data_IF_990453746650
#
_entry.id   IF_990453746650
#
_cell.length_a   1.000
_cell.length_b   1.000
_cell.length_c   1.000
_cell.angle_alpha   90.00
_cell.angle_beta   90.00
_cell.angle_gamma   90.00
#
_symmetry.space_group_name_H-M   'P 1'
#
loop_
_entity.id
_entity.type
_entity.pdbx_description
1 polymer ?
#
# COMPACT_ATOMS: atom_id res chain seq x y z
N UNK A 1 4.74 -24.57 -6.41
CA UNK A 1 3.59 -24.16 -6.49
C UNK A 1 3.24 -23.68 -5.27
N UNK A 2 2.99 -22.34 -5.34
CA UNK A 2 2.86 -21.36 -3.99
C UNK A 2 1.88 -22.05 -3.29
N UNK A 3 2.29 -22.49 -1.71
CA UNK A 3 0.78 -22.29 -0.83
C UNK A 3 0.32 -21.10 0.13
N UNK A 4 -0.01 -21.06 0.19
CA UNK A 4 -1.00 -19.31 0.68
C UNK A 4 -0.91 -19.99 2.27
N UNK A 5 -0.42 -19.76 3.61
CA UNK A 5 0.27 -19.58 5.04
C UNK A 5 -0.70 -18.48 5.50
N UNK A 6 -2.11 -18.82 6.18
CA UNK A 6 -2.59 -18.03 6.68
C UNK A 6 -2.55 -17.97 8.55
N UNK A 7 -2.21 -17.21 9.22
CA UNK A 7 -2.14 -17.53 10.73
C UNK A 7 -2.58 -16.43 11.68
N UNK A 8 -3.32 -16.76 12.80
CA UNK A 8 -4.35 -16.30 13.60
C UNK A 8 -3.91 -15.84 14.86
N UNK A 9 -3.60 -14.36 15.24
CA UNK A 9 -3.00 -14.37 16.53
C UNK A 9 -4.27 -14.90 17.91
N UNK A 10 -4.09 -15.89 18.68
CA UNK A 10 -5.24 -16.53 19.72
C UNK A 10 -4.20 -16.47 20.94
N UNK A 11 -4.95 -15.60 21.81
CA UNK A 11 -4.40 -15.93 23.08
C UNK A 11 -5.21 -17.23 24.04
N UNK A 12 -4.96 -18.19 23.81
CA UNK A 12 -5.56 -19.31 24.28
C UNK A 12 -4.67 -19.60 25.54
N UNK A 13 -4.12 -18.89 26.27
CA UNK A 13 -3.48 -18.87 27.77
C UNK A 13 -2.83 -20.39 27.91
N UNK A 14 -3.15 -20.95 28.74
CA UNK A 14 -2.76 -22.24 29.35
C UNK A 14 -2.87 -23.29 28.80
N UNK A 15 -3.76 -23.72 27.83
CA UNK A 15 -4.30 -24.16 26.71
C UNK A 15 -3.35 -24.20 25.28
N UNK A 16 -2.98 -23.24 25.18
CA UNK A 16 -1.58 -23.04 23.75
C UNK A 16 -0.74 -24.76 24.42
N UNK A 17 -0.11 -25.28 23.24
CA UNK A 17 0.44 -26.52 22.99
C UNK A 17 1.84 -25.43 23.93
N UNK A 18 2.38 -24.34 23.63
CA UNK A 18 4.24 -23.95 23.77
C UNK A 18 3.33 -22.65 25.08
N UNK A 19 2.40 -22.73 25.42
CA UNK A 19 1.32 -21.70 26.57
C UNK A 19 2.67 -21.81 27.75
N UNK A 20 3.49 -20.86 28.69
CA UNK A 20 3.68 -21.75 30.05
C UNK A 20 2.52 -21.59 30.92
N UNK A 21 2.61 -22.50 32.14
CA UNK A 21 1.75 -23.13 32.83
C UNK A 21 2.17 -22.83 34.14
N UNK A 22 1.52 -21.49 35.25
CA UNK A 22 2.13 -21.68 35.89
C UNK A 22 1.45 -23.01 37.15
N UNK A 23 2.88 -23.50 38.35
CA UNK A 23 2.63 -24.89 38.81
C UNK A 23 2.62 -26.35 38.02
N UNK A 24 2.66 -26.32 36.81
CA UNK A 24 3.43 -26.96 35.96
C UNK A 24 4.74 -27.33 36.29
N UNK A 25 5.25 -28.69 36.23
CA UNK A 25 6.76 -29.23 36.21
C UNK A 25 7.69 -29.40 35.34
N UNK A 26 7.17 -28.85 34.13
CA UNK A 26 7.70 -28.66 32.85
C UNK A 26 7.37 -27.97 32.04
N UNK A 27 6.17 -27.03 32.23
CA UNK A 27 5.40 -25.64 31.28
C UNK A 27 5.83 -24.34 32.50
N UNK A 28 5.96 -24.58 33.46
CA UNK A 28 6.01 -23.41 34.19
C UNK A 28 7.48 -22.43 34.94
N UNK A 29 8.64 -23.73 34.07
CA UNK A 29 9.89 -23.24 34.23
C UNK A 29 10.12 -22.03 33.55
N UNK A 30 10.63 -20.76 34.45
CA UNK A 30 11.08 -19.45 33.61
C UNK A 30 12.45 -19.96 32.76
N UNK A 31 12.38 -19.20 32.13
CA UNK A 31 13.58 -19.44 30.73
C UNK A 31 13.63 -20.71 29.74
N UNK A 32 12.28 -21.39 30.11
CA UNK A 32 12.04 -22.10 28.96
C UNK A 32 11.80 -21.46 27.68
N UNK A 33 12.74 -22.20 26.46
CA UNK A 33 12.70 -22.01 25.43
C UNK A 33 11.56 -22.55 24.72
N UNK A 34 10.80 -23.26 25.23
CA UNK A 34 10.15 -24.19 24.44
C UNK A 34 8.68 -23.65 24.91
N UNK A 35 8.23 -23.24 26.57
CA UNK A 35 7.36 -22.84 26.67
C UNK A 35 7.61 -21.32 27.25
N UNK A 36 6.88 -20.49 26.40
CA UNK A 36 7.04 -19.37 26.63
C UNK A 36 5.91 -18.86 27.23
N UNK A 37 6.11 -17.54 28.53
CA UNK A 37 4.70 -16.22 28.80
C UNK A 37 4.66 -15.46 27.55
N UNK A 38 3.79 -16.07 26.80
CA UNK A 38 3.47 -15.12 25.50
C UNK A 38 1.97 -14.68 25.85
N UNK A 39 1.85 -13.66 25.12
CA UNK A 39 0.59 -13.06 24.81
C UNK A 39 -0.27 -14.04 23.58
N UNK A 40 -0.67 -12.97 22.61
CA UNK A 40 -0.74 -13.43 21.16
C UNK A 40 -0.19 -14.45 20.77
N UNK A 41 -0.46 -15.98 20.19
CA UNK A 41 0.46 -17.19 19.41
C UNK A 41 -0.41 -16.91 18.24
N UNK A 42 0.61 -16.93 17.11
CA UNK A 42 -0.13 -17.20 15.92
C UNK A 42 -0.23 -18.95 15.28
N UNK A 43 -1.55 -18.72 15.40
CA UNK A 43 -2.24 -20.63 14.61
C UNK A 43 -2.17 -20.73 13.25
N UNK A 44 -1.66 -21.78 13.13
CA UNK A 44 -2.03 -21.77 11.56
C UNK A 44 -3.11 -22.65 11.25
N UNK A 45 -4.18 -21.59 10.33
CA UNK A 45 -5.40 -21.84 9.48
C UNK A 45 -5.37 -21.88 7.85
N UNK A 46 -4.09 -22.46 7.45
CA UNK A 46 -3.91 -22.52 6.10
C UNK A 46 -4.89 -23.84 5.05
N UNK A 47 -4.68 -24.77 6.04
CA UNK A 47 -5.52 -26.02 6.01
C UNK A 47 -6.86 -25.98 5.59
N UNK A 48 -7.56 -24.82 6.42
CA UNK A 48 -8.96 -24.46 5.75
C UNK A 48 -9.65 -23.35 4.70
N UNK A 49 -8.05 -22.81 4.21
CA UNK A 49 -8.00 -21.59 3.71
C UNK A 49 -8.86 -22.32 2.27
N UNK A 50 -9.93 -22.34 1.44
CA UNK A 50 -10.31 -21.64 0.37
C UNK A 50 -9.89 -20.46 -0.63
N UNK A 51 -10.11 -19.40 -0.22
CA UNK A 51 -9.64 -18.41 -0.71
C UNK A 51 -8.99 -17.14 -0.30
N UNK A 52 -8.42 -16.43 -0.76
CA UNK A 52 -7.78 -15.23 -0.39
C UNK A 52 -7.54 -13.98 -1.22
N UNK A 53 -7.95 -13.01 -0.80
CA UNK A 53 -8.36 -11.85 -1.58
C UNK A 53 -7.40 -10.65 -0.70
N UNK A 54 -6.39 -10.15 -0.96
CA UNK A 54 -5.81 -8.76 -0.49
C UNK A 54 -5.47 -7.74 -1.50
N UNK A 55 -5.85 -6.33 -1.11
CA UNK A 55 -5.54 -5.04 -1.83
C UNK A 55 -5.25 -4.03 -0.78
N UNK A 56 -4.21 -3.39 -1.69
CA UNK A 56 -3.03 -2.35 -0.93
C UNK A 56 -2.76 -1.62 -1.44
N UNK A 57 -2.87 -0.11 -1.20
CA UNK A 57 -2.50 0.82 -2.10
C UNK A 57 -3.51 1.45 -2.57
N UNK A 58 -3.43 2.35 -4.02
CA UNK A 58 -4.51 2.82 -4.49
C UNK A 58 -4.41 2.26 -6.13
N UNK A 59 -5.66 2.62 -6.72
CA UNK A 59 -5.91 2.30 -8.49
C UNK A 59 -5.61 3.43 -9.07
N UNK A 60 -5.50 4.40 -9.31
CA UNK A 60 -5.30 5.88 -9.65
C UNK A 60 -4.23 6.38 -8.76
N UNK A 61 -3.62 7.18 -9.65
CA UNK A 61 -2.20 8.28 -9.89
C UNK A 61 -2.07 9.24 -8.69
N UNK A 62 -3.08 9.96 -8.69
CA UNK A 62 -3.77 10.76 -7.69
C UNK A 62 -4.50 10.40 -6.53
N UNK A 63 -5.06 9.32 -6.88
CA UNK A 63 -6.19 9.16 -5.78
C UNK A 63 -5.06 8.89 -4.56
N UNK A 64 -5.53 9.07 -2.89
CA UNK A 64 -5.11 9.09 -1.90
C UNK A 64 -4.91 7.37 -1.67
N UNK A 65 -3.69 7.03 -0.75
CA UNK A 65 -3.70 5.29 0.02
C UNK A 65 -5.29 5.33 0.94
N UNK A 66 -5.62 4.25 0.52
CA UNK A 66 -6.77 4.10 1.68
C UNK A 66 -6.08 2.52 2.54
N UNK A 67 -6.79 2.46 3.49
CA UNK A 67 -6.71 0.82 4.08
C UNK A 67 -6.73 -0.17 3.00
N UNK A 68 -5.49 -1.13 3.51
CA UNK A 68 -5.75 -2.26 2.75
C UNK A 68 -6.37 -3.45 3.74
N UNK A 69 -6.90 -3.71 2.52
CA UNK A 69 -7.73 -4.70 3.08
C UNK A 69 -7.97 -6.15 2.59
N UNK A 70 -7.67 -7.43 3.35
CA UNK A 70 -8.17 -8.40 3.06
C UNK A 70 -9.24 -9.43 3.46
N UNK A 71 -9.43 -10.21 2.94
CA UNK A 71 -10.48 -11.37 2.73
C UNK A 71 -9.74 -12.21 2.98
N UNK A 72 -10.25 -13.89 3.43
CA UNK A 72 -10.12 -14.86 3.60
C UNK A 72 -10.96 -15.94 4.11
N UNK A 73 -11.30 -16.77 2.92
CA UNK A 73 -12.82 -17.83 3.10
C UNK A 73 -12.02 -18.65 3.57
N UNK A 74 -12.88 -19.44 4.71
CA UNK A 74 -12.07 -20.80 5.25
C UNK A 74 -13.27 -21.58 5.64
N UNK A 75 -13.00 -22.89 5.11
CA UNK A 75 -13.80 -24.51 5.65
C UNK A 75 -14.23 -24.13 6.83
N UNK A 76 -15.78 -24.45 6.91
CA UNK A 76 -16.04 -24.25 8.77
C UNK A 76 -17.24 -25.44 8.93
N UNK A 77 -17.46 -26.54 8.46
CA UNK A 77 -17.85 -27.40 8.25
C UNK A 77 -18.03 -28.03 9.73
N UNK A 78 -16.89 -28.11 10.62
CA UNK A 78 -16.75 -28.47 12.34
C UNK A 78 -17.10 -27.34 13.18
N UNK A 79 -17.62 -26.55 12.66
CA UNK A 79 -18.07 -24.91 13.55
C UNK A 79 -16.55 -24.58 14.14
N UNK A 80 -15.35 -24.82 13.78
CA UNK A 80 -13.97 -24.42 14.81
C UNK A 80 -14.18 -22.76 15.07
N UNK A 81 -14.61 -22.01 14.11
CA UNK A 81 -14.58 -20.80 13.49
C UNK A 81 -16.32 -19.82 14.22
N UNK A 82 -16.81 -20.98 14.62
CA UNK A 82 -18.39 -20.62 15.37
C UNK A 82 -18.23 -19.83 16.44
N UNK A 83 -18.11 -18.31 16.95
CA UNK A 83 -18.55 -17.71 18.37
C UNK A 83 -19.51 -18.80 18.88
N UNK A 84 -20.48 -19.16 18.77
CA UNK A 84 -21.23 -20.07 19.67
C UNK A 84 -20.90 -21.54 20.17
N UNK A 85 -19.98 -21.86 19.45
CA UNK A 85 -19.50 -23.19 19.77
C UNK A 85 -18.59 -23.40 20.60
N UNK A 86 -19.56 -23.93 22.07
CA UNK A 86 -18.51 -23.60 23.36
C UNK A 86 -17.47 -24.73 23.79
N UNK A 87 -17.48 -25.98 22.60
CA UNK A 87 -16.89 -27.64 22.47
C UNK A 87 -15.69 -26.56 21.28
N UNK A 88 -15.70 -25.95 20.71
CA UNK A 88 -14.51 -25.24 19.88
C UNK A 88 -13.30 -24.80 20.88
N UNK A 89 -11.96 -25.34 19.97
CA UNK A 89 -10.94 -24.86 20.51
C UNK A 89 -10.84 -23.26 20.32
N UNK A 90 -11.69 -22.41 19.44
CA UNK A 90 -11.39 -21.09 19.33
C UNK A 90 -11.95 -20.33 20.12
N UNK A 91 -13.12 -20.78 20.87
CA UNK A 91 -14.39 -20.52 21.72
C UNK A 91 -13.97 -19.17 22.25
N UNK A 92 -14.34 -17.89 22.56
CA UNK A 92 -13.78 -17.07 23.16
C UNK A 92 -13.09 -16.14 22.89
N UNK A 93 -12.39 -16.99 21.80
CA UNK A 93 -11.29 -15.95 20.98
C UNK A 93 -11.60 -15.13 19.62
N UNK A 94 -12.78 -16.02 19.41
CA UNK A 94 -13.17 -15.43 17.44
C UNK A 94 -13.99 -14.02 18.21
N UNK A 95 -12.78 -13.13 18.26
CA UNK A 95 -13.38 -11.60 18.49
C UNK A 95 -12.50 -10.64 17.35
N UNK A 96 -12.91 -9.39 17.00
CA UNK A 96 -12.95 -8.66 16.13
C UNK A 96 -11.15 -8.03 17.08
N UNK A 97 -10.65 -7.57 16.16
CA UNK A 97 -9.08 -7.27 16.05
C UNK A 97 -8.33 -8.16 16.50
N UNK A 98 -8.18 -9.45 16.18
CA UNK A 98 -7.25 -10.52 16.20
C UNK A 98 -6.42 -10.42 15.52
N UNK A 99 -4.55 -10.13 15.60
CA UNK A 99 -4.13 -10.21 14.53
C UNK A 99 -4.11 -11.06 13.39
N UNK A 100 -3.64 -10.86 12.17
CA UNK A 100 -3.69 -11.79 11.53
C UNK A 100 -2.49 -11.42 10.18
N UNK A 101 -1.74 -12.51 9.82
CA UNK A 101 -1.25 -12.36 8.67
C UNK A 101 -0.92 -13.41 7.90
N UNK A 102 -0.87 -12.85 6.46
CA UNK A 102 -0.98 -13.74 5.07
C UNK A 102 0.67 -13.60 4.01
N UNK A 103 0.94 -15.19 4.53
CA UNK A 103 2.43 -15.37 3.88
C UNK A 103 2.52 -16.71 2.54
N UNK A 104 3.63 -16.56 1.76
CA UNK A 104 2.89 -17.15 0.29
C UNK A 104 4.56 -17.84 0.37
N UNK A 105 4.77 -18.86 0.76
CA UNK A 105 5.79 -19.65 0.92
C UNK A 105 6.85 -18.68 1.82
N UNK A 106 6.23 -18.84 2.82
CA UNK A 106 6.68 -17.64 4.36
C UNK A 106 7.19 -16.05 4.17
N UNK A 107 7.16 -15.81 2.69
CA UNK A 107 7.78 -14.63 2.62
C UNK A 107 5.61 -13.51 2.77
N UNK A 108 6.23 -12.87 3.54
CA UNK A 108 4.72 -11.75 3.84
C UNK A 108 4.16 -11.39 3.11
N UNK A 109 2.51 -11.19 2.77
CA UNK A 109 2.11 -10.62 2.22
C UNK A 109 1.02 -9.48 2.36
N UNK A 110 0.78 -10.06 3.27
CA UNK A 110 -0.26 -8.86 4.29
C UNK A 110 -0.26 -9.00 5.49
N UNK A 111 -0.08 -7.87 6.74
CA UNK A 111 -0.73 -7.63 7.93
C UNK A 111 -1.70 -7.40 8.65
N UNK A 112 -2.62 -7.75 9.48
CA UNK A 112 -3.80 -6.55 9.60
C UNK A 112 -4.63 -7.19 10.83
N UNK A 113 -5.70 -7.02 11.13
CA UNK A 113 -6.25 -7.45 12.23
C UNK A 113 -8.17 -7.64 11.57
N UNK A 114 -8.15 -8.28 12.29
CA UNK A 114 -9.84 -9.58 11.80
C UNK A 114 -10.97 -7.55 12.15
N UNK A 115 -11.59 -7.99 11.28
CA UNK A 115 -12.73 -6.64 11.93
C UNK A 115 -13.96 -7.56 11.58
N UNK A 116 -14.41 -8.71 11.34
CA UNK A 116 -15.62 -9.33 11.39
C UNK A 116 -15.28 -10.96 10.72
N UNK A 117 -16.12 -11.77 11.89
CA UNK A 117 -16.56 -13.60 11.15
C UNK A 117 -17.61 -13.58 10.61
N UNK A 118 -17.84 -13.16 8.90
CA UNK A 118 -18.52 -13.68 8.46
C UNK A 118 -19.03 -15.39 8.58
N UNK A 119 -20.42 -15.87 9.25
CA UNK A 119 -20.47 -17.50 8.67
C UNK A 119 -21.49 -17.27 7.92
N UNK A 120 -21.02 -18.39 6.76
CA UNK A 120 -22.38 -18.93 6.06
C UNK A 120 -22.65 -20.50 6.12
N UNK A 121 -24.02 -20.72 6.68
CA UNK A 121 -23.85 -22.42 6.35
C UNK A 121 -25.46 -22.87 5.31
N UNK A 122 -24.92 -23.54 4.77
CA UNK A 122 -25.68 -23.77 3.69
C UNK A 122 -26.10 -25.39 3.87
N UNK A 123 -27.13 -26.10 3.33
CA UNK A 123 -28.00 -27.04 3.40
C UNK A 123 -26.55 -28.39 3.00
N UNK A 124 -27.14 -29.23 3.79
CA UNK A 124 -26.26 -30.45 3.41
C UNK A 124 -24.79 -30.25 4.00
N UNK A 125 -24.78 -29.67 5.57
CA UNK A 125 -23.38 -29.94 6.05
C UNK A 125 -22.23 -29.07 5.43
N UNK A 126 -22.21 -27.90 4.66
CA UNK A 126 -21.88 -27.18 4.46
C UNK A 126 -21.60 -25.79 4.67
N UNK A 127 -20.70 -25.15 5.59
CA UNK A 127 -20.69 -23.70 6.13
C UNK A 127 -18.79 -23.58 5.68
N UNK A 128 -19.09 -22.16 5.65
CA UNK A 128 -17.67 -21.32 5.18
C UNK A 128 -17.87 -20.31 6.24
N UNK A 129 -16.52 -19.76 6.78
CA UNK A 129 -16.74 -18.36 7.51
C UNK A 129 -15.62 -17.15 6.81
N UNK A 130 -16.06 -16.14 6.39
CA UNK A 130 -15.01 -14.97 5.81
C UNK A 130 -14.25 -14.55 6.51
N UNK A 131 -13.12 -14.05 7.06
CA UNK A 131 -12.18 -13.19 7.82
C UNK A 131 -12.51 -12.01 7.35
N UNK A 132 -12.79 -11.15 7.63
CA UNK A 132 -12.65 -9.89 7.04
C UNK A 132 -11.44 -8.77 8.25
N UNK A 133 -11.04 -8.63 7.02
CA UNK A 133 -9.12 -7.80 7.63
C UNK A 133 -8.94 -5.98 6.71
N UNK A 134 -8.60 -5.59 8.30
CA UNK A 134 -8.30 -4.27 7.45
C UNK A 134 -6.44 -4.34 7.85
N UNK A 135 -5.67 -3.41 7.46
CA UNK A 135 -4.58 -3.10 7.88
C UNK A 135 -4.40 -1.62 9.04
N UNK A 136 -3.17 -1.78 9.48
CA UNK A 136 -3.32 -0.90 10.60
C UNK A 136 -3.59 1.01 10.38
N UNK A 137 -4.08 1.21 9.38
CA UNK A 137 -4.74 2.20 9.15
C UNK A 137 -6.25 2.65 9.63
N UNK A 138 -7.01 1.40 10.18
CA UNK A 138 -8.03 1.40 10.67
C UNK A 138 -7.76 1.73 12.03
N UNK A 139 -6.52 1.53 13.02
CA UNK A 139 -6.55 2.13 13.98
C UNK A 139 -6.18 3.30 14.35
N UNK A 140 -5.88 3.82 12.92
CA UNK A 140 -5.18 5.50 13.03
C UNK A 140 -6.57 6.02 12.66
N UNK A 141 -7.55 5.81 11.41
CA UNK A 141 -8.62 6.25 11.37
C UNK A 141 -9.56 6.33 12.74
N UNK A 142 -9.32 5.58 13.92
CA UNK A 142 -9.97 5.48 15.18
C UNK A 142 -9.67 6.51 15.97
N UNK A 143 -7.96 6.50 15.96
CA UNK A 143 -7.65 7.78 16.75
C UNK A 143 -7.82 9.39 16.69
N UNK A 144 -8.50 9.94 17.51
CA UNK A 144 -8.91 11.34 17.58
C UNK A 144 -7.80 12.34 17.74
N UNK A 145 -7.13 13.18 17.33
CA UNK A 145 -6.48 14.28 17.40
C UNK A 145 -7.19 15.14 18.28
N UNK A 146 -7.12 15.03 19.33
CA UNK A 146 -7.43 16.51 20.53
C UNK A 146 -7.23 17.86 20.54
N UNK A 147 -5.99 17.87 20.34
CA UNK A 147 -4.93 19.39 20.24
C UNK A 147 -3.82 19.12 19.39
N UNK A 148 -3.25 19.45 18.46
CA UNK A 148 -1.70 19.38 17.47
C UNK A 148 -1.87 20.69 17.50
N UNK A 149 -0.08 21.35 18.24
CA UNK A 149 0.03 22.63 17.84
C UNK A 149 1.41 22.60 17.48
N UNK A 150 1.82 22.42 16.03
CA UNK A 150 2.85 21.74 15.25
C UNK A 150 3.79 22.89 14.96
N UNK A 151 5.01 23.08 15.22
CA UNK A 151 5.86 24.37 14.61
C UNK A 151 5.85 23.88 12.78
N UNK A 152 6.27 24.63 11.73
CA UNK A 152 6.76 25.15 10.59
C UNK A 152 7.89 23.77 11.10
N UNK A 153 7.70 22.21 10.15
CA UNK A 153 8.56 21.67 10.29
C UNK A 153 8.15 20.65 8.67
N UNK A 154 9.32 19.80 8.58
CA UNK A 154 9.24 18.79 7.60
C UNK A 154 8.08 17.94 7.28
N UNK A 155 7.60 17.21 6.38
CA UNK A 155 6.56 16.60 6.01
C UNK A 155 7.08 15.26 6.84
N UNK A 156 7.78 14.28 7.28
CA UNK A 156 8.37 13.70 7.81
C UNK A 156 8.52 13.71 9.51
N UNK A 157 8.84 14.53 9.33
CA UNK A 157 9.05 15.40 11.27
C UNK A 157 7.56 15.16 11.97
N UNK A 158 6.89 16.07 11.07
CA UNK A 158 5.22 16.07 10.95
C UNK A 158 4.52 14.90 11.67
N UNK A 159 5.00 13.75 10.51
CA UNK A 159 3.87 12.33 10.45
C UNK A 159 4.77 11.89 11.77
N UNK A 160 6.07 11.75 11.88
CA UNK A 160 6.72 11.28 13.16
C UNK A 160 5.67 12.18 14.58
N UNK A 161 5.88 13.08 14.71
CA UNK A 161 4.83 14.08 15.97
C UNK A 161 3.85 13.51 15.97
N UNK A 162 2.55 12.62 14.75
CA UNK A 162 1.51 12.36 15.12
C UNK A 162 1.63 11.08 15.30
N UNK A 163 2.64 10.15 15.07
CA UNK A 163 2.87 8.93 15.71
C UNK A 163 3.03 9.01 16.73
N UNK A 164 4.20 10.19 17.29
CA UNK A 164 4.47 10.57 19.01
C UNK A 164 3.07 10.73 19.79
N UNK A 165 2.35 10.90 19.22
CA UNK A 165 0.74 11.21 20.54
C UNK A 165 0.15 10.26 21.46
N UNK A 166 0.14 10.37 22.34
CA UNK A 166 -0.59 9.55 23.56
C UNK A 166 -1.82 8.95 22.56
N UNK A 167 -2.84 9.59 22.07
CA UNK A 167 -3.91 9.01 21.44
C UNK A 167 -3.47 8.06 20.13
N UNK A 168 -2.28 7.98 19.42
CA UNK A 168 -2.04 7.06 18.26
C UNK A 168 -0.74 6.34 19.15
N UNK A 169 0.57 6.84 19.76
CA UNK A 169 1.39 5.67 20.14
C UNK A 169 1.81 5.00 19.44
N UNK A 170 2.18 5.20 18.32
CA UNK A 170 2.78 3.98 17.20
C UNK A 170 4.01 3.91 17.84
N UNK A 171 4.57 2.56 17.52
CA UNK A 171 5.86 1.83 17.93
C UNK A 171 6.69 2.46 16.75
N UNK A 172 7.77 2.60 17.48
CA UNK A 172 8.98 3.50 16.73
C UNK A 172 9.61 2.32 15.53
N UNK A 173 9.92 1.30 16.07
CA UNK A 173 10.06 -0.13 15.61
C UNK A 173 9.21 -0.50 14.43
N UNK A 174 8.27 -0.21 14.40
CA UNK A 174 7.16 -0.30 13.28
C UNK A 174 7.05 1.11 12.32
N UNK A 175 7.63 1.74 12.22
CA UNK A 175 7.70 2.96 11.29
C UNK A 175 8.71 3.09 10.28
N UNK A 176 8.95 3.61 9.09
CA UNK A 176 9.59 3.62 8.18
C UNK A 176 9.43 5.10 7.44
N UNK A 177 10.04 6.25 8.22
CA UNK A 177 9.72 7.39 7.94
C UNK A 177 10.63 8.46 6.94
N UNK A 178 10.63 8.34 5.78
CA UNK A 178 11.75 9.95 5.31
C UNK A 178 11.20 11.18 5.66
N UNK A 179 12.49 11.82 5.54
CA UNK A 179 12.47 13.24 6.09
C UNK A 179 11.29 14.00 5.36
N UNK A 180 11.31 13.99 4.08
CA UNK A 180 10.46 14.64 3.32
C UNK A 180 11.46 15.58 2.89
N UNK A 181 10.33 16.59 1.75
CA UNK A 181 10.94 18.25 1.65
C UNK A 181 10.00 19.16 1.77
N UNK A 182 9.20 19.33 2.04
CA UNK A 182 7.82 20.00 2.10
C UNK A 182 7.79 20.29 3.25
N UNK A 183 8.06 21.67 3.61
CA UNK A 183 8.15 22.62 5.06
C UNK A 183 6.68 22.72 4.83
N UNK A 184 6.05 22.45 6.10
CA UNK A 184 4.49 22.69 6.41
C UNK A 184 4.39 23.33 7.53
N UNK A 185 3.18 24.25 7.18
CA UNK A 185 2.79 25.57 8.23
C UNK A 185 3.00 24.80 9.85
N UNK A 186 2.77 26.05 10.84
CA UNK A 186 2.46 25.86 11.76
C UNK A 186 1.43 26.24 12.31
N UNK A 187 0.12 25.11 11.98
CA UNK A 187 -1.48 25.64 11.91
C UNK A 187 -1.82 24.61 13.36
N UNK A 188 -2.40 24.67 14.08
CA UNK A 188 -3.27 24.20 15.01
C UNK A 188 -3.80 23.27 14.56
N UNK A 189 -4.11 21.79 14.93
CA UNK A 189 -4.94 20.75 14.84
C UNK A 189 -6.08 20.21 15.62
N UNK A 190 -7.02 19.90 15.10
CA UNK A 190 -8.15 19.19 16.45
C UNK A 190 -9.00 18.64 15.75
N UNK A 191 -9.74 17.53 16.26
CA UNK A 191 -11.20 17.44 15.96
C UNK A 191 -11.10 16.82 14.20
N UNK A 192 -9.98 16.04 14.07
CA UNK A 192 -9.73 15.12 12.93
C UNK A 192 -8.92 13.84 13.55
N UNK A 193 -9.26 12.64 12.50
CA UNK A 193 -8.69 11.38 12.70
C UNK A 193 -7.42 11.15 12.40
N UNK A 194 -5.91 10.35 13.13
CA UNK A 194 -4.73 10.86 13.11
C UNK A 194 -4.23 10.19 11.20
N UNK A 195 -5.06 9.46 11.53
CA UNK A 195 -5.58 8.95 9.36
C UNK A 195 -5.71 10.21 8.38
N UNK A 196 -6.69 11.05 8.87
CA UNK A 196 -6.90 12.24 7.57
C UNK A 196 -5.67 13.15 8.13
N UNK A 197 -5.57 13.30 8.98
CA UNK A 197 -4.24 14.82 8.57
C UNK A 197 -2.78 13.89 8.82
N UNK A 198 -2.61 12.85 8.66
CA UNK A 198 -1.31 11.95 8.14
C UNK A 198 -1.51 11.89 6.28
N UNK A 199 -2.93 11.72 6.03
CA UNK A 199 -3.10 11.86 4.84
C UNK A 199 -3.23 12.91 4.10
N UNK A 200 -3.53 14.07 4.78
CA UNK A 200 -3.34 15.62 4.24
C UNK A 200 -1.35 15.89 4.10
N UNK A 201 -0.93 15.33 5.26
CA UNK A 201 0.59 15.27 5.21
C UNK A 201 1.27 14.83 4.31
N UNK A 202 0.32 13.74 4.07
CA UNK A 202 1.27 13.09 2.51
C UNK A 202 0.74 13.58 1.31
N UNK A 203 -0.37 13.62 1.18
CA UNK A 203 -0.59 15.06 -0.19
C UNK A 203 -0.17 16.21 -0.39
N UNK A 204 0.28 17.32 1.14
CA UNK A 204 1.05 17.97 1.15
C UNK A 204 2.44 17.85 0.21
N UNK A 205 2.87 16.52 0.23
CA UNK A 205 4.06 16.25 0.15
C UNK A 205 4.03 15.54 -1.12
N UNK A 206 3.37 15.08 -1.73
CA UNK A 206 2.84 14.36 -2.76
C UNK A 206 3.79 12.98 -3.12
N UNK A 207 4.02 12.31 -1.73
CA UNK A 207 4.54 11.46 -1.20
C UNK A 207 3.46 10.35 -0.89
N UNK A 208 3.78 9.33 -0.46
CA UNK A 208 3.03 8.15 -0.34
C UNK A 208 3.34 7.73 1.03
N UNK A 209 1.55 7.46 1.69
CA UNK A 209 1.59 7.17 3.07
C UNK A 209 0.79 5.46 3.38
N UNK A 210 1.37 4.37 3.58
CA UNK A 210 0.85 2.97 3.79
C UNK A 210 1.09 2.47 4.83
N UNK A 211 0.77 1.13 4.80
CA UNK A 211 0.86 0.25 6.19
C UNK A 211 1.74 -0.98 4.33
N UNK A 212 3.28 -1.66 4.97
CA UNK A 212 3.99 -2.16 4.57
C UNK A 212 3.02 -3.64 5.23
N UNK A 213 3.50 -4.37 3.85
CA UNK A 213 3.05 -5.69 3.72
C UNK A 213 3.94 -6.86 5.24
N UNK A 214 4.16 -6.37 5.92
CA UNK A 214 5.07 -6.70 6.83
C UNK A 214 3.98 -5.90 8.58
N UNK A 215 3.28 -4.98 8.15
CA UNK A 215 2.71 -4.11 8.99
C UNK A 215 3.30 -3.18 9.32
N UNK A 216 4.62 -2.50 9.04
CA UNK A 216 5.13 -1.35 9.40
C UNK A 216 4.25 0.32 8.60
N UNK A 217 4.23 1.37 9.53
CA UNK A 217 3.90 2.42 8.34
C UNK A 217 4.93 2.82 7.68
N UNK A 218 4.74 3.24 6.63
CA UNK A 218 5.69 3.68 5.39
C UNK A 218 5.57 5.30 5.04
N UNK A 219 6.12 5.89 5.13
CA UNK A 219 6.10 7.63 4.64
C UNK A 219 7.48 7.54 3.53
N UNK A 220 6.72 8.09 2.48
CA UNK A 220 7.84 8.16 1.29
C UNK A 220 7.67 9.68 0.72
N UNK A 221 8.42 9.95 0.57
CA UNK A 221 8.30 11.48 -0.28
C UNK A 221 8.40 11.29 -1.65
N UNK A 222 8.23 12.58 -2.43
CA UNK A 222 7.74 12.72 -3.70
C UNK A 222 8.87 11.87 -5.01
N UNK A 223 9.99 11.89 -4.17
CA UNK A 223 11.51 11.52 -4.76
C UNK A 223 11.79 10.46 -4.27
N UNK A 224 11.54 9.37 -3.77
CA UNK A 224 12.01 8.69 -3.13
C UNK A 224 12.48 7.73 -4.02
N UNK A 225 12.18 7.12 -4.99
CA UNK A 225 12.35 6.18 -5.81
C UNK A 225 13.45 6.24 -6.88
N UNK A 226 13.83 4.99 -6.72
CA UNK A 226 14.98 4.54 -7.47
C UNK A 226 15.09 4.44 -9.02
N UNK A 227 16.09 5.08 -9.81
CA UNK A 227 16.09 5.03 -11.55
C UNK A 227 15.96 3.61 -12.03
N UNK A 228 16.45 2.64 -11.43
CA UNK A 228 16.50 1.02 -11.69
C UNK A 228 15.42 0.32 -11.50
N UNK A 229 14.54 -0.06 -12.31
CA UNK A 229 13.55 -1.20 -12.28
C UNK A 229 14.30 -2.34 -11.40
N UNK A 230 13.32 -2.76 -10.37
CA UNK A 230 13.30 -3.73 -9.72
C UNK A 230 13.44 -5.18 -10.49
N UNK A 231 12.30 -5.63 -11.28
CA UNK A 231 12.18 -6.19 -11.89
C UNK A 231 11.00 -5.35 -13.02
N UNK A 232 11.14 -6.76 -14.37
CA UNK A 232 10.83 -6.20 -15.93
C UNK A 232 9.52 -7.28 -16.26
N UNK A 233 8.47 -6.74 -16.06
CA UNK A 233 7.83 -7.35 -16.42
C UNK A 233 7.06 -7.35 -18.33
N UNK A 234 7.06 -8.76 -18.71
CA UNK A 234 7.82 -8.44 -20.08
C UNK A 234 6.22 -9.60 -20.81
N UNK A 235 6.41 -9.45 -22.22
CA UNK A 235 5.90 -10.66 -23.04
C UNK A 235 7.08 -11.66 -23.80
N UNK A 236 7.65 -11.60 -23.37
CA UNK A 236 8.96 -12.14 -24.23
C UNK A 236 10.39 -12.41 -22.96
N UNK A 237 10.61 -13.93 -23.72
CA UNK A 237 11.26 -14.63 -23.01
C UNK A 237 12.52 -14.46 -22.88
N UNK A 238 13.39 -13.63 -23.46
CA UNK A 238 14.83 -13.22 -23.92
C UNK A 238 15.58 -12.64 -22.50
N UNK A 239 16.71 -13.00 -22.34
CA UNK A 239 17.66 -12.91 -21.07
C UNK A 239 17.84 -11.84 -20.77
N UNK A 240 17.69 -11.34 -19.46
CA UNK A 240 18.17 -10.28 -18.94
C UNK A 240 19.01 -10.14 -17.87
N UNK A 241 19.61 -8.87 -17.70
CA UNK A 241 20.21 -9.14 -16.05
C UNK A 241 19.21 -8.61 -15.12
N UNK A 242 18.24 -8.08 -15.63
CA UNK A 242 17.06 -7.69 -14.34
C UNK A 242 16.03 -8.72 -14.53
N UNK A 243 15.65 -9.06 -12.98
CA UNK A 243 14.84 -10.33 -13.63
C UNK A 243 13.51 -10.06 -14.47
N UNK A 244 13.18 -11.07 -15.26
CA UNK A 244 12.52 -11.06 -16.32
C UNK A 244 11.07 -11.87 -15.78
N UNK A 245 9.71 -11.28 -15.45
CA UNK A 245 8.29 -12.23 -15.36
C UNK A 245 7.61 -11.80 -16.64
N UNK A 246 6.87 -13.18 -16.84
CA UNK A 246 6.22 -13.23 -17.93
C UNK A 246 4.53 -12.76 -17.15
N UNK A 247 4.22 -11.62 -17.86
CA UNK A 247 2.74 -11.11 -17.43
C UNK A 247 1.82 -11.99 -18.05
N UNK A 248 0.12 -11.81 -17.38
CA UNK A 248 -0.76 -12.72 -18.02
C UNK A 248 -1.37 -12.09 -18.48
N UNK A 249 -1.83 -11.25 -18.28
CA UNK A 249 -3.07 -9.38 -18.71
C UNK A 249 -1.88 -8.21 -18.78
N UNK A 250 -2.15 -7.34 -19.36
CA UNK A 250 -1.30 -6.02 -19.15
C UNK A 250 -2.83 -5.32 -19.35
N UNK A 251 -3.29 -3.93 -19.08
CA UNK A 251 -3.78 -3.45 -18.83
C UNK A 251 -3.55 -2.21 -19.54
N UNK A 252 -3.30 -1.19 -20.60
CA UNK A 252 -2.87 0.07 -21.13
C UNK A 252 -4.23 1.16 -21.15
N UNK A 253 -3.93 2.61 -21.44
CA UNK A 253 -4.70 3.33 -21.32
C UNK A 253 -4.35 4.58 -22.41
N UNK A 254 -4.35 5.02 -23.46
CA UNK A 254 -4.38 6.13 -24.43
C UNK A 254 -5.75 7.15 -24.58
N UNK A 255 -5.48 8.02 -23.46
CA UNK A 255 -6.75 8.99 -23.68
C UNK A 255 -6.48 10.45 -22.33
N UNK A 256 -7.95 11.04 -22.50
CA UNK A 256 -8.48 12.02 -21.29
C UNK A 256 -8.19 11.52 -19.74
N UNK A 257 -8.11 9.89 -19.40
CA UNK A 257 -8.02 9.92 -18.33
C UNK A 257 -6.75 10.77 -17.39
N UNK A 258 -6.55 11.57 -16.20
CA UNK A 258 -5.57 12.50 -16.28
C UNK A 258 -5.11 13.24 -16.89
N UNK A 259 -5.65 14.04 -17.76
CA UNK A 259 -5.59 14.87 -18.51
C UNK A 259 -6.20 16.48 -18.11
N UNK A 260 -4.67 17.25 -17.44
CA UNK A 260 -4.98 18.31 -16.85
C UNK A 260 -4.45 19.66 -17.97
N UNK A 261 -5.17 20.55 -18.01
CA UNK A 261 -4.62 21.36 -18.83
C UNK A 261 -4.50 22.98 -17.75
N UNK A 262 -4.72 22.89 -16.58
CA UNK A 262 -4.76 23.86 -15.66
C UNK A 262 -4.62 23.10 -13.98
N UNK A 263 -3.66 23.82 -13.68
CA UNK A 263 -3.27 22.96 -12.16
C UNK A 263 -3.90 24.10 -11.10
N UNK A 264 -4.42 23.97 -9.88
CA UNK A 264 -4.88 24.91 -8.93
C UNK A 264 -4.95 24.36 -7.79
N UNK A 265 -3.64 24.67 -6.77
CA UNK A 265 -3.32 24.19 -5.88
C UNK A 265 -3.29 25.75 -4.67
N UNK A 266 -3.67 24.97 -3.17
CA UNK A 266 -3.82 26.13 -2.30
C UNK A 266 -3.73 25.70 -1.03
N UNK A 267 -3.16 26.29 -0.05
CA UNK A 267 -2.95 25.82 1.63
C UNK A 267 -4.82 27.14 1.91
N UNK A 268 -4.88 25.98 2.75
CA UNK A 268 -6.43 26.80 3.24
C UNK A 268 -6.31 27.30 4.85
N UNK A 269 -5.03 27.21 5.44
CA UNK A 269 -4.55 27.86 6.54
C UNK A 269 -3.64 29.04 6.69
N UNK A 270 -3.24 29.42 5.80
CA UNK A 270 -2.62 30.78 5.01
C UNK A 270 -3.33 31.79 4.57
N UNK A 271 -3.44 32.73 4.81
CA UNK A 271 -4.00 33.54 3.59
C UNK A 271 -3.64 32.91 2.20
N UNK A 272 -5.18 32.53 1.32
CA UNK A 272 -4.79 31.93 0.57
C UNK A 272 -4.69 32.72 -0.63
N UNK A 273 -3.27 32.56 -1.52
CA UNK A 273 -2.63 32.26 -2.63
C UNK A 273 -2.72 30.97 -3.40
N UNK A 274 -3.92 31.08 -4.23
CA UNK A 274 -4.01 30.03 -4.83
C UNK A 274 -3.34 30.34 -5.90
N UNK A 275 -2.44 29.03 -6.26
CA UNK A 275 -1.41 28.48 -7.03
C UNK A 275 -2.25 28.54 -8.43
N UNK A 276 -2.49 29.02 -9.65
CA UNK A 276 -2.94 28.55 -10.52
C UNK A 276 -1.96 28.64 -11.98
N UNK A 277 -1.68 27.80 -12.31
CA UNK A 277 -0.88 27.38 -13.36
C UNK A 277 -1.59 26.79 -14.74
N UNK A 278 -1.46 27.03 -15.88
CA UNK A 278 -2.26 26.83 -17.01
C UNK A 278 -1.80 26.52 -18.30
N UNK A 279 -1.44 25.46 -19.33
CA UNK A 279 -0.94 25.62 -20.33
C UNK A 279 -1.46 25.54 -21.65
N UNK A 280 -1.90 27.11 -21.76
CA UNK A 280 -2.79 27.58 -22.94
C UNK A 280 -2.55 26.84 -24.14
N UNK A 281 -1.70 26.44 -24.90
CA UNK A 281 -1.52 25.04 -25.91
C UNK A 281 -2.68 24.10 -25.48
N UNK A 282 -2.01 23.60 -24.72
CA UNK A 282 -2.65 22.02 -24.08
C UNK A 282 -4.47 22.79 -24.03
N UNK A 283 -4.53 23.87 -23.34
CA UNK A 283 -5.88 24.64 -23.23
C UNK A 283 -6.93 24.45 -24.69
N UNK A 284 -6.50 25.01 -25.79
CA UNK A 284 -6.44 25.00 -26.95
C UNK A 284 -7.25 24.32 -27.71
N UNK A 285 -6.41 22.98 -27.73
CA UNK A 285 -6.18 21.35 -28.15
C UNK A 285 -7.54 21.13 -27.17
N UNK A 286 -7.76 20.38 -25.88
CA UNK A 286 -8.39 19.67 -24.89
C UNK A 286 -9.39 20.05 -24.06
N UNK A 287 -9.43 21.63 -24.31
CA UNK A 287 -10.73 22.32 -22.87
C UNK A 287 -9.87 22.41 -21.85
N UNK A 288 -10.58 23.31 -21.12
CA UNK A 288 -10.49 23.41 -19.86
C UNK A 288 -10.41 22.17 -19.04
N UNK A 289 -9.71 21.54 -18.55
CA UNK A 289 -9.57 20.70 -17.71
C UNK A 289 -8.14 20.82 -16.35
N UNK A 290 -9.36 20.81 -15.17
CA UNK A 290 -8.51 21.25 -13.79
C UNK A 290 -8.66 20.43 -13.02
N UNK A 291 -7.28 20.00 -12.40
CA UNK A 291 -7.35 19.46 -11.19
C UNK A 291 -6.83 20.32 -10.10
N UNK A 292 -7.74 20.27 -8.62
CA UNK A 292 -7.54 21.35 -7.69
C UNK A 292 -6.94 20.72 -6.53
N UNK A 293 -6.74 21.01 -5.95
CA UNK A 293 -6.42 20.92 -4.45
C UNK A 293 -6.12 21.71 -3.80
N UNK A 294 -7.06 22.22 -2.89
CA UNK A 294 -7.02 23.28 -1.67
C UNK A 294 -6.54 23.16 -0.59
N UNK A 295 -6.44 22.07 -0.05
CA UNK A 295 -6.29 21.41 1.30
C UNK A 295 -4.55 21.12 1.73
N UNK A 296 -3.81 21.82 1.39
CA UNK A 296 -2.72 21.80 1.19
C UNK A 296 -2.23 22.14 3.16
N UNK A 297 -0.98 21.96 3.45
CA UNK A 297 -0.01 22.23 4.28
C UNK A 297 1.42 23.36 4.21
N UNK A 298 1.45 23.17 3.21
CA UNK A 298 2.84 23.89 2.25
C UNK A 298 2.59 25.18 2.68
N UNK A 299 3.83 25.62 3.50
CA UNK A 299 4.18 27.10 4.24
C UNK A 299 4.18 27.64 2.96
N UNK A 300 5.51 27.41 1.53
CA UNK A 300 6.09 28.42 0.98
C UNK A 300 4.63 28.19 -0.53
N UNK A 301 4.39 29.57 -0.48
CA UNK A 301 3.66 29.45 -2.46
C UNK A 301 4.51 28.91 -3.05
N UNK A 302 6.03 29.46 -3.21
CA UNK A 302 7.27 28.88 -4.51
C UNK A 302 7.33 27.49 -4.27
N UNK A 303 6.53 26.46 -3.38
CA UNK A 303 6.84 25.27 -3.42
C UNK A 303 5.67 24.69 -4.07
N UNK A 304 4.51 25.15 -3.83
CA UNK A 304 2.81 24.97 -4.90
C UNK A 304 3.30 24.90 -5.74
N UNK A 305 3.88 26.29 -6.34
CA UNK A 305 4.23 26.49 -7.91
C UNK A 305 4.64 25.62 -8.26
N UNK A 306 6.50 25.26 -7.99
CA UNK A 306 7.20 24.22 -8.36
C UNK A 306 5.62 22.62 -8.51
N UNK A 307 5.40 21.98 -7.70
CA UNK A 307 4.23 21.14 -7.45
C UNK A 307 3.06 21.25 -8.87
N UNK A 308 2.98 22.47 -8.97
CA UNK A 308 1.91 22.29 -9.37
C UNK A 308 2.37 22.74 -11.28
N UNK A 309 3.71 23.15 -11.38
CA UNK A 309 4.31 22.95 -12.68
C UNK A 309 4.39 21.61 -13.01
N UNK A 310 4.98 20.83 -11.51
CA UNK A 310 5.74 19.48 -11.94
C UNK A 310 4.38 18.82 -12.65
N UNK A 311 3.08 19.05 -11.62
CA UNK A 311 1.78 18.28 -12.19
C UNK A 311 1.54 18.71 -13.81
N UNK A 312 1.54 20.13 -14.26
CA UNK A 312 1.13 20.24 -15.76
C UNK A 312 1.99 19.34 -16.20
N UNK A 313 3.31 19.54 -16.51
CA UNK A 313 4.14 19.24 -17.25
C UNK A 313 3.70 17.10 -17.76
N UNK A 314 3.21 16.73 -16.09
CA UNK A 314 3.23 15.54 -16.41
C UNK A 314 2.24 15.05 -16.86
N UNK A 315 0.90 16.01 -16.85
CA UNK A 315 -0.50 15.70 -17.03
C UNK A 315 -0.80 16.20 -18.07
N UNK A 316 -0.40 17.40 -18.97
CA UNK A 316 -0.72 18.29 -19.76
C UNK A 316 -1.12 18.04 -21.16
N UNK A 317 -1.21 16.60 -21.28
CA UNK A 317 -1.21 15.48 -23.07
C UNK A 317 -1.75 14.88 -22.70
N UNK A 318 -2.09 13.75 -23.36
CA UNK A 318 -2.35 12.57 -23.49
C UNK A 318 -1.40 11.67 -23.49
N UNK A 319 -1.29 10.74 -22.48
CA UNK A 319 -0.07 10.06 -22.58
C UNK A 319 -0.62 8.30 -22.59
N UNK A 320 0.53 7.34 -23.49
CA UNK A 320 0.19 6.02 -23.31
C UNK A 320 0.82 5.84 -22.05
N UNK A 321 -0.46 4.79 -21.01
CA UNK A 321 -0.01 4.87 -20.02
C UNK A 321 0.03 3.27 -19.96
N UNK A 322 0.07 2.47 -18.87
CA UNK A 322 -0.01 1.52 -17.90
C UNK A 322 -0.73 1.40 -17.07
N UNK A 323 -1.81 1.17 -16.98
CA UNK A 323 -3.02 1.50 -15.45
C UNK A 323 -2.45 0.01 -14.91
N UNK A 324 -2.27 -1.31 -15.36
CA UNK A 324 -2.18 -2.78 -13.95
C UNK A 324 -1.64 -3.65 -15.54
N UNK A 325 -0.77 -4.21 -14.39
CA UNK A 325 -0.40 -5.56 -14.67
C UNK A 325 -0.74 -6.98 -13.66
N UNK A 326 -1.04 -7.91 -14.15
CA UNK A 326 -1.16 -9.29 -13.50
C UNK A 326 -0.44 -10.45 -14.07
N UNK A 327 -0.10 -11.16 -13.20
CA UNK A 327 0.89 -12.36 -13.08
C UNK A 327 0.28 -13.64 -12.32
N UNK A 328 0.17 -14.40 -13.04
CA UNK A 328 -0.07 -16.11 -12.46
C UNK A 328 1.20 -16.66 -11.61
N UNK A 329 1.09 -16.39 -10.40
CA UNK A 329 1.96 -16.83 -10.00
C UNK A 329 2.67 -18.13 -9.95
N UNK A 330 1.54 -19.35 -10.18
CA UNK A 330 1.66 -20.47 -10.54
C UNK A 330 2.34 -21.07 -11.69
N UNK A 331 2.25 -19.93 -12.31
CA UNK A 331 3.57 -20.14 -13.83
C UNK A 331 4.76 -19.81 -13.02
N UNK A 332 5.16 -19.50 -12.59
CA UNK A 332 6.42 -18.47 -12.33
C UNK A 332 7.38 -19.84 -11.32
N UNK A 333 8.47 -19.62 -11.60
CA UNK A 333 9.88 -20.48 -11.15
C UNK A 333 10.00 -19.87 -9.80
N UNK A 334 11.04 -20.63 -8.83
CA UNK A 334 11.06 -19.90 -7.47
C UNK A 334 11.55 -18.60 -6.85
N UNK A 335 12.39 -17.88 -8.01
CA UNK A 335 13.22 -17.21 -8.05
C UNK A 335 12.50 -15.93 -8.79
N UNK A 336 11.65 -16.25 -9.76
CA UNK A 336 10.33 -15.32 -10.21
C UNK A 336 9.80 -14.89 -9.44
N UNK A 337 8.81 -16.03 -8.67
CA UNK A 337 8.07 -16.09 -7.68
C UNK A 337 8.33 -15.14 -6.43
N UNK A 338 9.39 -15.13 -5.89
CA UNK A 338 10.43 -14.54 -4.62
C UNK A 338 9.91 -12.80 -5.44
N UNK A 339 11.06 -12.81 -6.34
CA UNK A 339 10.67 -11.52 -7.04
C UNK A 339 9.62 -10.60 -7.03
N UNK A 340 8.58 -11.44 -7.21
CA UNK A 340 7.16 -10.44 -7.29
C UNK A 340 6.52 -10.66 -6.30
N UNK A 341 6.98 -11.25 -5.15
CA UNK A 341 6.24 -11.39 -3.61
C UNK A 341 7.11 -10.11 -2.75
N UNK A 342 8.57 -10.11 -3.51
CA UNK A 342 9.24 -9.08 -2.87
C UNK A 342 8.75 -7.46 -3.12
N UNK A 343 8.01 -7.12 -4.23
CA UNK A 343 7.53 -6.05 -4.34
C UNK A 343 6.62 -5.32 -4.14
N UNK A 344 7.08 -3.94 -3.39
CA UNK A 344 6.05 -3.21 -2.30
C UNK A 344 5.48 -2.05 -3.58
N UNK A 345 4.69 -1.11 -2.85
CA UNK A 345 4.30 -0.13 -3.12
C UNK A 345 5.52 0.84 -3.00
N UNK A 346 5.33 2.05 -4.17
CA UNK A 346 6.48 2.88 -4.36
C UNK A 346 7.50 2.23 -5.55
N UNK A 347 7.48 1.04 -5.06
CA UNK A 347 9.06 0.33 -6.40
C UNK A 347 9.20 0.62 -7.58
N UNK A 348 9.88 0.54 -8.23
CA UNK A 348 9.98 0.93 -9.41
C UNK A 348 9.97 -0.21 -10.83
N UNK A 349 9.13 -0.93 -11.67
CA UNK A 349 9.18 -2.09 -12.21
C UNK A 349 9.09 -1.03 -14.03
N UNK A 350 9.80 -2.23 -14.90
CA UNK A 350 9.58 -1.75 -16.15
C UNK A 350 8.83 -3.03 -16.87
N UNK A 351 7.94 -2.29 -17.79
CA UNK A 351 6.71 -3.06 -18.38
C UNK A 351 7.28 -3.07 -19.93
N UNK A 352 7.85 -4.19 -20.67
CA UNK A 352 7.91 -4.68 -21.64
C UNK A 352 7.19 -5.05 -22.66
N UNK A 353 6.16 -4.18 -22.98
CA UNK A 353 5.08 -5.22 -24.17
C UNK A 353 5.06 -5.02 -25.88
N UNK A 354 5.25 -6.04 -26.32
CA UNK A 354 4.97 -5.70 -27.90
C UNK A 354 3.17 -5.86 -28.51
N UNK A 355 2.63 -4.63 -28.47
CA UNK A 355 1.20 -4.94 -29.14
C UNK A 355 1.29 -6.13 -30.20
N UNK A 356 0.04 -7.10 -30.05
CA UNK A 356 -0.20 -7.95 -31.14
C UNK A 356 1.38 -8.85 -31.62
N UNK A 357 2.18 -9.06 -31.19
CA UNK A 357 3.79 -9.00 -31.12
C UNK A 357 4.01 -8.16 -32.60
N UNK A 358 3.57 -7.23 -32.77
CA UNK A 358 3.97 -6.38 -33.68
C UNK A 358 4.61 -5.37 -33.27
N UNK A 359 6.38 -5.33 -33.56
CA UNK A 359 7.38 -4.29 -33.49
C UNK A 359 7.03 -3.04 -34.51
N UNK A 360 6.85 -1.76 -33.18
CA UNK A 360 8.12 -1.63 -32.59
C UNK A 360 7.50 -2.20 -30.64
N UNK A 361 7.94 -2.71 -29.94
CA UNK A 361 7.70 -3.04 -28.49
C UNK A 361 7.86 -1.76 -27.62
N UNK A 362 6.80 -1.70 -26.81
CA UNK A 362 6.77 -0.56 -25.78
C UNK A 362 7.59 -0.40 -24.63
N UNK A 363 8.17 0.07 -23.79
CA UNK A 363 8.71 -0.06 -22.95
C UNK A 363 8.67 0.82 -22.71
N UNK A 364 8.05 1.08 -20.72
CA UNK A 364 8.08 2.39 -20.30
C UNK A 364 8.18 2.00 -18.76
N UNK A 365 9.19 2.79 -17.85
CA UNK A 365 9.54 2.44 -16.67
C UNK A 365 8.14 2.93 -15.75
N UNK A 366 7.31 2.27 -14.75
CA UNK A 366 6.79 2.80 -14.00
C UNK A 366 6.41 2.06 -12.43
N UNK A 367 5.50 3.02 -11.41
CA UNK A 367 5.81 2.68 -10.56
C UNK A 367 4.55 1.68 -9.82
N UNK A 368 4.68 1.19 -9.06
CA UNK A 368 3.88 0.34 -8.53
C UNK A 368 2.83 0.94 -7.42
N UNK A 369 2.06 1.72 -7.78
CA UNK A 369 0.62 2.67 -6.67
C UNK A 369 -0.57 1.30 -5.99
N UNK A 370 -0.47 0.20 -6.27
CA UNK A 370 -1.31 -0.64 -5.63
C UNK A 370 -1.33 -2.15 -6.10
N UNK A 371 -1.53 -3.07 -4.52
CA UNK A 371 -1.32 -4.48 -4.90
C UNK A 371 -2.27 -5.44 -4.80
N UNK A 372 -2.48 -6.02 -5.86
CA UNK A 372 -4.03 -6.84 -5.29
C UNK A 372 -3.25 -8.50 -5.15
N UNK A 373 -3.37 -9.01 -4.86
CA UNK A 373 -4.00 -10.36 -4.58
C UNK A 373 -4.95 -11.52 -4.84
N UNK A 374 -5.40 -12.36 -5.47
CA UNK A 374 -6.66 -13.27 -5.91
C UNK A 374 -6.11 -14.57 -5.65
N UNK A 375 -6.35 -15.29 -4.67
CA UNK A 375 -5.75 -16.80 -4.85
C UNK A 375 -6.68 -17.73 -4.27
N UNK A 376 -7.21 -18.32 -5.43
CA UNK A 376 -8.19 -19.42 -5.35
C UNK A 376 -7.56 -20.47 -5.57
N UNK A 377 -7.83 -21.96 -5.13
CA UNK A 377 -6.75 -23.28 -5.12
C UNK A 377 -6.26 -23.72 -6.33
N UNK A 378 -7.17 -22.72 -7.39
CA UNK A 378 -6.73 -23.70 -9.00
C UNK A 378 -5.74 -22.46 -9.41
N UNK A 379 -5.89 -21.25 -9.41
CA UNK A 379 -5.24 -19.87 -9.83
C UNK A 379 -4.84 -18.79 -8.62
N UNK A 380 -3.73 -18.37 -8.78
CA UNK A 380 -2.89 -17.58 -7.94
C UNK A 380 -2.54 -16.09 -8.33
N UNK A 381 -3.43 -14.96 -8.79
CA UNK A 381 -3.17 -14.03 -9.67
C UNK A 381 -2.72 -13.28 -8.58
N UNK A 382 -1.67 -12.06 -9.14
CA UNK A 382 -1.04 -10.71 -7.99
C UNK A 382 -1.32 -9.68 -9.43
N UNK A 383 -1.70 -8.72 -9.46
CA UNK A 383 -2.30 -7.72 -9.99
C UNK A 383 -1.86 -6.50 -9.28
N UNK A 384 -0.89 -5.73 -9.96
CA UNK A 384 0.24 -4.60 -9.61
C UNK A 384 -0.80 -3.68 -10.43
N UNK A 385 -1.39 -2.06 -9.73
CA UNK A 385 -1.80 -1.10 -10.65
C UNK A 385 -0.07 -0.62 -10.56
N UNK A 386 -0.38 0.09 -11.93
CA UNK A 386 0.46 1.14 -11.63
C UNK A 386 0.66 2.93 -12.60
N UNK A 387 1.85 3.38 -12.02
CA UNK A 387 1.55 4.67 -11.98
C UNK A 387 2.59 4.58 -13.67
N UNK A 388 2.61 5.35 -14.78
CA UNK A 388 4.03 5.36 -15.63
C UNK A 388 4.79 6.41 -15.68
N UNK A 389 5.79 6.12 -15.13
CA UNK A 389 6.87 7.18 -15.03
C UNK A 389 7.32 8.16 -16.28
N UNK A 390 7.00 9.16 -16.53
CA UNK A 390 7.93 10.07 -17.55
C UNK A 390 8.89 10.54 -17.27
N UNK A 391 9.97 9.77 -17.29
CA UNK A 391 11.49 10.41 -16.98
C UNK A 391 11.87 11.46 -18.37
N UNK A 392 10.99 12.64 -18.61
CA UNK A 392 11.00 12.97 -20.24
C UNK A 392 11.22 14.26 -19.73
N UNK A 393 11.05 15.49 -19.14
CA UNK A 393 11.72 16.62 -19.11
C UNK A 393 12.23 17.36 -18.11
N UNK A 394 13.57 17.49 -18.74
CA UNK A 394 14.75 18.51 -17.55
C UNK A 394 14.21 19.56 -17.69
N UNK A 395 13.79 20.28 -16.73
CA UNK A 395 13.66 21.93 -16.38
C UNK A 395 14.75 22.43 -16.21
N UNK A 396 15.22 23.15 -17.05
CA UNK A 396 16.08 23.82 -16.10
C UNK A 396 15.49 25.15 -14.91
N UNK A 397 16.76 24.76 -14.18
CA UNK A 397 16.40 25.96 -12.75
C UNK A 397 15.28 24.80 -11.61
N UNK A 398 14.36 23.84 -12.45
CA UNK A 398 13.27 23.48 -11.74
C UNK A 398 13.94 22.52 -10.16
N UNK A 399 13.73 22.72 -9.17
CA UNK A 399 14.50 21.85 -8.06
C UNK A 399 13.44 20.20 -7.74
N UNK A 400 12.45 19.49 -8.72
CA UNK A 400 11.69 18.54 -8.86
C UNK A 400 12.23 18.07 -10.27
N UNK A 401 12.66 18.80 -11.32
CA UNK A 401 12.76 18.35 -12.66
C UNK A 401 14.06 18.41 -13.32
N UNK A 402 15.12 19.25 -12.76
CA UNK A 402 16.12 19.45 -12.96
C UNK A 402 17.39 19.52 -12.35
N UNK A 403 17.03 18.18 -11.91
CA UNK A 403 18.59 17.27 -11.28
C UNK A 403 19.48 16.69 -12.34
N UNK A 404 20.12 17.07 -12.37
CA UNK A 404 21.26 16.35 -13.70
C UNK A 404 21.59 15.17 -12.84
N UNK A 405 21.82 14.38 -13.67
CA UNK A 405 22.09 13.09 -13.07
C UNK A 405 20.65 12.00 -13.38
N UNK A 406 19.40 12.97 -12.64
CA UNK A 406 18.11 12.37 -12.35
C UNK A 406 17.09 12.50 -13.85
N UNK A 407 17.51 13.50 -14.38
CA UNK A 407 16.16 13.92 -15.37
C UNK A 407 16.90 14.17 -16.87
N UNK A 408 16.08 13.22 -17.68
CA UNK A 408 16.77 13.39 -19.15
C UNK A 408 16.49 14.83 -19.79
N UNK A 409 17.38 15.26 -20.56
CA UNK A 409 17.33 16.12 -21.97
C UNK A 409 16.22 15.63 -22.68
N UNK A 410 15.45 16.23 -23.06
CA UNK A 410 14.42 15.53 -24.15
C UNK A 410 15.13 16.45 -25.19
N UNK A 411 15.24 14.99 -26.11
CA UNK A 411 15.29 15.83 -27.85
C UNK A 411 14.24 15.55 -28.73
#
# INVERSE_FOLDING_TARGET
MISPKVEIGFDLGANTPTGFKLDDPVRGVLDNTTYILAGELFYDISSRVQSVSVRRGKSEALDRIDAGISSVVLDNNDRLFDPLYEAGLYYGQLVPRRQIRILANDNPVFYGYVEDFDLEYLPGNRATVQIDIADAFGALANAPIDELDPPSELSGARVNRVLDLPEVNWPEELRDVEEGKTLLLDSTVSGVSALEYLQRVSTSEFGNLFISKDGDLIFKERNSATTTPDLIFSDDTTPSATTKVLFSNVRSIYGSENLYTRISLANTDAIPEEVVIENEAATGLYGVRTYSNTNLLNQDPADLEDLAQALLVTYDRPLYRFQAVTVVLDKLDSTQTEAVLDLEIGDIVQVHFTPSQVPPAIELPCRIIGISHNWEPQVKRTTFALETLNFGVFVLDSPLLGELDNDRLSY
#
